data_IF_846978365772
#
_entry.id   IF_846978365772
#
_cell.length_a   1.000
_cell.length_b   1.000
_cell.length_c   1.000
_cell.angle_alpha   90.00
_cell.angle_beta   90.00
_cell.angle_gamma   90.00
#
_symmetry.space_group_name_H-M   'P 1'
#
loop_
_entity.id
_entity.type
_entity.pdbx_description
1 polymer ?
#
# COMPACT_ATOMS: atom_id res chain seq x y z
N UNK A 1 -48.22 -35.74 -19.34
CA UNK A 1 -48.15 -36.05 -17.96
C UNK A 1 -47.42 -36.13 -16.93
N UNK A 2 -47.24 -34.93 -16.75
CA UNK A 2 -47.94 -35.18 -15.18
C UNK A 2 -46.48 -34.81 -14.26
N UNK A 3 -46.19 -33.19 -13.93
CA UNK A 3 -45.40 -32.97 -12.68
C UNK A 3 -45.78 -32.40 -11.57
N UNK A 4 -45.99 -33.17 -10.58
CA UNK A 4 -46.60 -32.96 -9.28
C UNK A 4 -46.73 -31.52 -8.79
N UNK A 5 -46.97 -31.39 -8.38
CA UNK A 5 -47.31 -29.94 -7.51
C UNK A 5 -47.18 -30.06 -6.09
N UNK A 6 -46.14 -29.33 -5.52
CA UNK A 6 -46.07 -29.04 -4.02
C UNK A 6 -46.12 -28.08 -3.79
N UNK A 7 -47.61 -27.64 -3.29
CA UNK A 7 -47.89 -26.30 -2.14
C UNK A 7 -47.08 -26.74 -1.04
N UNK A 8 -46.21 -25.64 -0.69
CA UNK A 8 -46.70 -25.23 1.03
C UNK A 8 -47.38 -23.75 1.16
N UNK A 9 -48.62 -24.26 1.95
CA UNK A 9 -48.87 -22.77 2.45
C UNK A 9 -48.23 -22.29 3.65
N UNK A 10 -47.86 -21.15 3.65
CA UNK A 10 -47.56 -20.57 5.06
C UNK A 10 -48.57 -19.28 4.95
N UNK A 11 -49.67 -19.27 6.35
CA UNK A 11 -50.42 -17.96 6.47
C UNK A 11 -49.26 -17.41 7.58
N UNK A 12 -49.78 -15.68 7.09
CA UNK A 12 -49.27 -15.25 8.49
C UNK A 12 -49.98 -14.24 8.42
N UNK A 13 -50.94 -13.78 9.21
CA UNK A 13 -52.31 -12.31 9.51
C UNK A 13 -51.43 -11.27 9.54
N UNK A 14 -52.51 -10.75 9.16
CA UNK A 14 -52.68 -9.07 9.88
C UNK A 14 -51.55 -7.90 8.97
N UNK A 15 -52.34 -6.96 8.72
CA UNK A 15 -51.98 -5.70 7.48
C UNK A 15 -51.40 -4.51 8.70
N UNK A 16 -50.32 -4.26 8.24
CA UNK A 16 -49.70 -3.11 8.64
C UNK A 16 -48.58 -2.84 7.90
N UNK A 17 -48.92 -1.40 7.23
CA UNK A 17 -47.83 -1.37 6.06
C UNK A 17 -46.47 -0.96 6.34
N UNK A 18 -45.61 -1.45 5.93
CA UNK A 18 -44.22 -1.27 5.63
C UNK A 18 -43.91 -1.97 3.72
N UNK A 19 -43.87 -1.01 3.14
CA UNK A 19 -43.80 -2.06 1.52
C UNK A 19 -43.26 -0.81 0.94
N UNK A 20 -41.62 0.10 1.21
CA UNK A 20 -41.20 0.86 0.27
C UNK A 20 -39.49 0.53 0.70
N UNK A 21 -39.30 -0.83 0.11
CA UNK A 21 -37.88 -1.25 0.63
C UNK A 21 -37.24 -2.48 -0.85
N UNK A 22 -37.96 -3.38 -1.14
CA UNK A 22 -37.80 -4.36 -1.87
C UNK A 22 -37.41 -3.88 -3.45
N UNK A 23 -38.07 -3.04 -4.27
CA UNK A 23 -38.02 -2.67 -4.94
C UNK A 23 -36.59 -1.74 -5.43
N UNK A 24 -35.97 -1.53 -4.88
CA UNK A 24 -34.74 -0.92 -4.80
C UNK A 24 -33.30 -2.18 -4.92
N UNK A 25 -33.19 -3.02 -4.29
CA UNK A 25 -32.40 -3.24 -3.84
C UNK A 25 -32.39 -4.56 -5.05
N UNK A 26 -33.23 -5.56 -6.00
CA UNK A 26 -33.91 -6.04 -7.15
C UNK A 26 -32.53 -5.06 -8.39
N UNK A 27 -32.98 -3.72 -8.50
CA UNK A 27 -32.42 -3.13 -9.78
C UNK A 27 -30.70 -2.81 -9.23
N UNK A 28 -30.45 -3.09 -7.93
CA UNK A 28 -29.16 -2.57 -7.90
C UNK A 28 -28.18 -3.90 -8.97
N UNK A 29 -28.90 -5.34 -8.25
CA UNK A 29 -28.48 -6.68 -9.07
C UNK A 29 -28.47 -6.99 -10.31
N UNK A 30 -29.30 -5.96 -11.12
CA UNK A 30 -29.45 -6.72 -12.84
C UNK A 30 -28.23 -5.63 -13.39
N UNK A 31 -27.64 -4.42 -12.75
CA UNK A 31 -26.96 -3.79 -13.40
C UNK A 31 -26.00 -4.58 -13.22
N UNK A 32 -25.03 -5.49 -12.39
CA UNK A 32 -24.05 -5.96 -12.09
C UNK A 32 -23.59 -7.28 -12.49
N UNK A 33 -25.01 -8.02 -13.72
CA UNK A 33 -24.97 -9.52 -13.88
C UNK A 33 -25.48 -9.23 -15.23
N UNK A 34 -25.21 -8.15 -15.99
CA UNK A 34 -25.52 -8.62 -17.67
C UNK A 34 -26.80 -9.36 -17.94
N UNK A 35 -27.54 -9.24 -17.61
CA UNK A 35 -29.21 -9.83 -17.92
C UNK A 35 -30.07 -8.83 -18.78
N UNK A 36 -30.60 -9.05 -19.63
CA UNK A 36 -31.16 -7.93 -21.03
C UNK A 36 -32.43 -8.41 -20.64
N UNK A 37 -33.34 -8.38 -19.39
CA UNK A 37 -34.85 -8.89 -19.66
C UNK A 37 -35.32 -7.49 -18.51
N UNK A 38 -35.02 -6.45 -18.39
CA UNK A 38 -35.79 -5.36 -17.48
C UNK A 38 -35.94 -4.32 -18.17
N UNK A 39 -36.01 -4.05 -19.54
CA UNK A 39 -35.90 -2.88 -20.31
C UNK A 39 -37.16 -2.41 -20.55
N UNK A 40 -38.14 -2.89 -20.82
CA UNK A 40 -39.60 -2.12 -21.58
C UNK A 40 -40.68 -1.66 -20.21
N UNK A 41 -40.30 -1.67 -19.11
CA UNK A 41 -41.47 -0.80 -18.37
C UNK A 41 -41.51 0.82 -17.51
N UNK A 42 -40.93 1.39 -17.99
CA UNK A 42 -40.54 2.66 -17.67
C UNK A 42 -40.19 3.90 -18.76
N UNK A 43 -41.02 4.03 -19.73
CA UNK A 43 -41.24 5.11 -20.11
C UNK A 43 -41.85 5.98 -19.68
N UNK A 44 -41.99 6.94 -18.80
CA UNK A 44 -42.06 7.92 -18.75
C UNK A 44 -41.77 9.20 -17.22
N UNK A 45 -40.81 8.26 -16.27
CA UNK A 45 -40.11 9.20 -15.14
C UNK A 45 -38.87 9.38 -15.19
N UNK A 46 -38.66 10.81 -15.50
CA UNK A 46 -37.20 10.94 -15.10
C UNK A 46 -36.87 10.91 -13.55
N UNK A 47 -36.39 9.86 -13.48
CA UNK A 47 -35.46 9.79 -12.11
C UNK A 47 -33.45 9.97 -12.56
N UNK A 48 -33.49 11.54 -11.93
CA UNK A 48 -32.28 11.94 -11.71
C UNK A 48 -32.22 11.15 -9.78
N UNK A 49 -31.30 10.10 -10.44
CA UNK A 49 -30.57 9.42 -9.57
C UNK A 49 -29.69 10.83 -9.06
N UNK A 50 -30.35 11.85 -7.81
CA UNK A 50 -28.91 12.12 -7.14
C UNK A 50 -28.34 10.54 -6.44
N UNK A 51 -27.11 10.63 -6.90
CA UNK A 51 -26.82 9.65 -6.13
C UNK A 51 -26.26 10.09 -4.98
N UNK A 52 -26.99 9.91 -3.90
CA UNK A 52 -26.51 10.12 -2.06
C UNK A 52 -24.99 10.61 -1.85
N UNK A 53 -24.73 11.84 -1.69
CA UNK A 53 -23.69 12.32 -1.29
C UNK A 53 -23.55 11.51 -0.35
N UNK A 54 -22.19 10.71 -0.43
CA UNK A 54 -21.26 10.31 0.73
C UNK A 54 -21.10 11.47 1.64
N UNK A 55 -21.18 10.79 2.81
CA UNK A 55 -20.71 12.06 3.91
C UNK A 55 -19.31 12.56 4.34
N UNK A 56 -19.12 13.40 3.72
CA UNK A 56 -17.30 13.86 3.17
C UNK A 56 -16.56 13.36 4.50
N UNK A 57 -15.12 13.30 3.71
CA UNK A 57 -14.03 12.64 4.42
C UNK A 57 -13.86 13.90 5.52
N UNK A 58 -13.28 13.84 6.40
CA UNK A 58 -12.44 15.05 7.56
C UNK A 58 -11.33 15.69 6.78
N UNK A 59 -11.10 16.67 7.29
CA UNK A 59 -9.52 17.29 6.69
C UNK A 59 -8.53 16.59 7.06
N UNK A 60 -7.31 16.35 6.13
CA UNK A 60 -6.44 15.88 6.92
C UNK A 60 -5.61 16.56 7.18
N UNK A 61 -5.02 16.55 9.00
CA UNK A 61 -4.24 17.70 9.86
C UNK A 61 -2.87 17.70 10.33
N UNK A 62 -2.86 16.13 10.24
CA UNK A 62 -1.27 15.69 10.53
C UNK A 62 -0.50 14.78 9.67
N UNK A 63 0.36 15.24 9.12
CA UNK A 63 1.32 14.51 8.18
C UNK A 63 2.17 13.87 8.94
N UNK A 64 2.96 12.78 8.82
CA UNK A 64 4.31 12.92 9.10
C UNK A 64 4.96 12.13 8.08
N UNK A 65 6.54 12.61 7.75
CA UNK A 65 7.58 12.24 6.70
C UNK A 65 8.42 11.13 7.37
N UNK A 66 8.32 10.10 7.87
CA UNK A 66 9.54 8.92 8.26
C UNK A 66 10.68 8.59 7.40
N UNK A 67 11.58 8.93 7.67
CA UNK A 67 12.87 8.87 6.70
C UNK A 67 13.84 8.02 7.77
N UNK A 68 15.16 7.14 7.31
CA UNK A 68 15.65 6.06 8.08
C UNK A 68 14.62 5.43 8.68
N UNK A 69 13.72 4.62 8.37
CA UNK A 69 12.87 3.54 8.95
C UNK A 69 14.05 2.43 9.02
N UNK A 70 14.87 2.40 7.66
CA UNK A 70 16.28 1.19 7.89
C UNK A 70 17.12 2.28 7.76
N UNK A 71 18.44 1.97 8.20
CA UNK A 71 19.07 3.79 8.60
C UNK A 71 20.11 3.62 7.27
N UNK A 72 20.29 2.77 6.25
CA UNK A 72 21.05 2.75 5.09
C UNK A 72 20.60 2.83 4.01
N UNK A 73 19.13 3.46 3.51
CA UNK A 73 18.45 3.55 3.18
C UNK A 73 18.36 5.19 2.94
N UNK A 74 19.17 5.73 2.07
CA UNK A 74 19.82 6.94 2.28
C UNK A 74 18.63 8.19 1.69
N UNK A 75 17.90 7.89 0.79
CA UNK A 75 17.61 9.04 0.07
C UNK A 75 16.39 9.89 1.10
N UNK A 76 15.67 8.70 2.35
CA UNK A 76 14.63 9.09 3.07
C UNK A 76 15.36 10.06 4.28
N UNK A 77 16.65 8.94 5.04
CA UNK A 77 17.41 9.86 5.92
C UNK A 77 17.51 11.46 5.05
N UNK A 78 18.33 11.26 4.23
CA UNK A 78 19.05 13.10 3.29
C UNK A 78 18.25 13.92 3.04
N UNK A 79 16.55 13.34 2.96
CA UNK A 79 15.32 13.86 2.71
C UNK A 79 15.28 14.85 4.29
N UNK A 80 15.03 14.11 4.98
CA UNK A 80 14.18 13.90 6.06
C UNK A 80 14.81 15.12 7.06
N UNK A 81 16.30 15.14 7.28
CA UNK A 81 17.69 15.17 7.62
C UNK A 81 17.33 16.76 7.04
N UNK A 82 17.41 17.07 5.93
CA UNK A 82 17.02 18.14 5.35
C UNK A 82 16.15 18.85 5.82
N UNK A 83 14.55 18.53 5.81
CA UNK A 83 13.37 19.10 6.09
C UNK A 83 13.49 19.60 7.36
N UNK A 84 13.64 18.82 8.55
CA UNK A 84 14.34 19.35 10.07
C UNK A 84 14.69 20.48 10.08
N UNK A 85 15.73 20.69 9.19
CA UNK A 85 16.45 22.45 9.28
C UNK A 85 15.45 23.01 8.00
N UNK A 86 15.41 23.01 6.69
CA UNK A 86 14.70 23.42 6.11
C UNK A 86 13.23 22.62 5.89
N UNK A 87 12.01 23.50 5.95
CA UNK A 87 10.90 23.07 5.94
C UNK A 87 9.87 23.42 4.86
N UNK A 88 9.85 24.40 4.30
CA UNK A 88 9.53 25.11 2.98
C UNK A 88 8.89 24.07 1.88
N UNK A 89 9.74 23.28 1.38
CA UNK A 89 9.45 22.42 0.47
C UNK A 89 8.16 21.67 0.69
N UNK A 90 7.91 21.22 1.94
CA UNK A 90 7.07 20.44 2.67
C UNK A 90 5.69 21.33 3.41
N UNK A 91 5.97 22.18 2.86
CA UNK A 91 4.92 23.22 3.76
C UNK A 91 4.00 23.34 3.06
N UNK A 92 2.39 22.87 3.74
CA UNK A 92 1.03 23.50 2.95
C UNK A 92 0.49 23.84 3.72
N UNK A 93 -0.62 24.88 3.32
CA UNK A 93 -1.76 25.61 4.29
C UNK A 93 -2.63 24.57 4.79
N UNK A 94 -2.76 25.03 6.16
CA UNK A 94 -3.60 23.83 6.54
C UNK A 94 -3.70 22.48 7.01
N UNK A 95 -2.11 22.19 6.94
CA UNK A 95 -1.72 20.97 7.31
C UNK A 95 -0.12 20.82 7.92
N UNK A 96 -0.26 20.26 9.15
CA UNK A 96 0.62 20.00 9.87
C UNK A 96 1.22 18.82 9.48
N UNK A 97 2.75 19.26 9.03
CA UNK A 97 3.91 17.93 8.36
C UNK A 97 4.98 18.35 8.70
N UNK A 98 4.92 17.07 9.92
CA UNK A 98 6.11 16.57 10.50
C UNK A 98 7.22 15.54 9.96
N UNK A 99 8.57 16.08 9.24
CA UNK A 99 9.50 15.24 9.02
C UNK A 99 9.91 14.97 10.45
N UNK A 100 10.17 13.17 10.07
CA UNK A 100 11.09 12.31 11.61
C UNK A 100 11.95 11.60 11.12
N UNK A 101 13.16 11.42 11.01
CA UNK A 101 14.23 10.18 11.68
C UNK A 101 13.52 9.17 12.30
N UNK A 102 12.89 8.07 12.07
CA UNK A 102 12.63 6.40 12.16
C UNK A 102 13.10 5.92 13.50
N UNK A 103 15.01 5.85 12.42
CA UNK A 103 15.94 5.24 13.25
C UNK A 103 16.92 6.25 13.30
N UNK A 104 16.68 6.65 14.32
CA UNK A 104 18.32 7.58 14.86
C UNK A 104 19.40 6.80 14.94
N UNK A 105 19.51 5.37 15.51
CA UNK A 105 20.47 5.24 15.97
C UNK A 105 21.32 4.49 14.46
N UNK A 106 20.69 3.67 14.04
CA UNK A 106 20.06 2.95 12.78
C UNK A 106 21.57 3.88 11.72
N UNK A 107 20.19 4.99 11.44
CA UNK A 107 20.94 6.27 10.49
C UNK A 107 22.07 6.63 10.78
N UNK A 108 22.94 6.95 11.83
CA UNK A 108 24.12 7.33 12.31
C UNK A 108 25.16 6.33 11.96
N UNK A 109 24.79 5.13 11.91
CA UNK A 109 25.45 3.78 11.67
C UNK A 109 25.62 3.65 10.29
N UNK A 110 24.64 4.03 9.60
CA UNK A 110 24.73 3.83 8.13
C UNK A 110 24.14 2.18 8.28
N UNK A 111 23.58 1.60 8.70
CA UNK A 111 22.82 0.17 9.49
C UNK A 111 21.35 -0.04 8.85
N UNK A 112 21.11 -1.06 8.56
CA UNK A 112 19.53 -1.32 8.24
C UNK A 112 19.13 -0.79 9.86
N UNK A 113 19.15 -1.82 10.78
CA UNK A 113 18.88 -1.80 12.08
C UNK A 113 19.98 -2.36 12.83
N UNK A 114 19.91 -1.59 14.18
CA UNK A 114 20.72 -1.88 15.22
C UNK A 114 20.77 -3.60 16.21
N UNK A 115 19.14 -3.73 16.25
CA UNK A 115 18.96 -5.43 17.12
C UNK A 115 18.30 -5.97 16.34
N UNK A 116 16.74 -5.02 15.98
CA UNK A 116 16.09 -5.84 15.00
C UNK A 116 14.93 -4.98 13.68
N UNK A 117 14.95 -5.76 12.73
CA UNK A 117 14.11 -4.66 11.56
C UNK A 117 12.88 -4.12 12.48
N UNK A 118 12.72 -2.55 12.27
CA UNK A 118 12.20 -1.93 12.91
C UNK A 118 10.69 -1.88 12.09
N UNK A 119 10.59 -1.94 10.85
CA UNK A 119 9.51 -1.93 10.44
C UNK A 119 8.99 -3.66 10.16
N UNK A 120 9.41 -4.24 11.51
CA UNK A 120 8.84 -5.08 11.91
C UNK A 120 7.60 -5.68 13.39
N UNK A 121 8.19 -4.39 14.14
CA UNK A 121 7.47 -4.48 15.54
C UNK A 121 6.56 -3.54 15.53
N UNK A 122 5.80 -3.78 15.05
CA UNK A 122 4.84 -2.56 15.11
C UNK A 122 3.34 -3.29 15.61
N UNK A 123 3.37 -4.43 15.76
CA UNK A 123 2.30 -6.05 16.47
C UNK A 123 1.66 -5.21 17.59
N UNK A 124 0.89 -5.60 18.24
CA UNK A 124 0.39 -5.89 19.68
C UNK A 124 1.49 -6.40 20.60
N UNK A 125 2.01 -7.26 20.15
CA UNK A 125 2.84 -8.21 20.89
C UNK A 125 4.00 -7.74 20.89
N UNK A 126 4.95 -6.99 20.38
CA UNK A 126 5.75 -5.86 20.71
C UNK A 126 5.43 -4.98 21.26
N UNK A 127 4.35 -3.96 20.72
CA UNK A 127 4.31 -3.06 21.46
C UNK A 127 3.50 -2.91 23.09
N UNK A 128 3.19 -3.93 23.22
CA UNK A 128 2.81 -4.31 24.45
C UNK A 128 4.25 -5.13 25.45
N UNK A 129 5.12 -5.04 25.30
CA UNK A 129 5.86 -5.69 25.81
C UNK A 129 6.64 -4.36 27.07
N UNK A 130 7.18 -5.12 28.47
CA UNK A 130 7.78 -4.25 29.22
C UNK A 130 8.66 -3.72 28.80
N UNK A 131 8.88 -1.96 29.77
CA UNK A 131 10.53 -2.02 28.98
C UNK A 131 11.21 -2.60 29.70
N UNK A 132 11.99 -3.15 29.42
CA UNK A 132 13.44 -4.16 29.97
C UNK A 132 14.93 -3.65 29.46
N UNK A 133 16.30 -3.71 30.37
CA UNK A 133 17.24 -3.19 29.96
C UNK A 133 17.55 -4.06 28.45
N UNK A 134 17.48 -5.30 28.22
CA UNK A 134 18.15 -6.46 27.23
C UNK A 134 16.26 -5.79 26.27
N UNK A 135 14.96 -5.53 26.33
CA UNK A 135 14.41 -5.26 25.12
C UNK A 135 15.30 -4.63 24.20
N UNK A 136 15.24 -5.16 22.80
CA UNK A 136 15.37 -4.65 22.00
C UNK A 136 15.48 -3.26 21.15
N UNK A 137 16.13 -2.24 20.47
CA UNK A 137 16.33 -1.14 20.76
C UNK A 137 15.14 -1.12 19.60
N UNK A 138 15.21 -1.48 18.61
CA UNK A 138 14.22 -1.39 17.61
C UNK A 138 12.73 -1.12 17.87
N UNK A 139 12.37 -1.98 19.42
CA UNK A 139 11.12 -2.40 19.94
C UNK A 139 10.49 -1.13 21.26
N UNK A 140 11.97 -0.98 21.44
CA UNK A 140 11.16 0.62 22.39
C UNK A 140 10.97 1.59 21.32
N UNK A 141 12.00 1.66 20.17
CA UNK A 141 11.99 3.15 19.19
C UNK A 141 10.49 2.56 18.56
N UNK A 142 10.05 1.62 18.06
CA UNK A 142 8.74 0.95 18.12
C UNK A 142 7.59 1.98 18.75
N UNK A 143 8.05 1.61 20.02
CA UNK A 143 6.77 2.17 21.46
C UNK A 143 6.59 3.63 21.65
N UNK A 144 8.02 4.25 21.54
CA UNK A 144 7.74 5.78 21.35
C UNK A 144 7.61 6.55 19.80
N UNK A 145 7.08 5.34 18.80
CA UNK A 145 6.81 6.29 17.61
C UNK A 145 5.70 6.19 17.85
N UNK A 146 4.53 5.39 18.09
CA UNK A 146 3.12 4.46 18.36
C UNK A 146 2.95 5.51 19.41
N UNK A 147 3.07 5.78 20.63
CA UNK A 147 3.16 7.17 21.22
C UNK A 147 3.07 7.99 20.66
N UNK A 148 3.83 8.73 19.78
CA UNK A 148 4.22 10.40 19.26
C UNK A 148 3.19 10.49 18.10
N UNK A 149 2.84 9.16 17.48
CA UNK A 149 2.34 9.12 16.02
C UNK A 149 0.89 8.54 16.11
N UNK A 150 1.24 7.48 16.97
CA UNK A 150 -0.34 6.89 17.00
C UNK A 150 -1.46 7.52 18.22
N UNK A 151 -1.91 6.68 18.95
CA UNK A 151 -2.36 4.90 19.00
C UNK A 151 -2.47 5.04 17.87
N UNK A 152 -2.16 3.39 16.81
CA UNK A 152 -2.86 2.90 15.64
C UNK A 152 -4.28 2.27 16.15
N UNK A 153 -5.20 3.12 15.31
CA UNK A 153 -6.78 3.09 14.95
C UNK A 153 -7.19 3.87 16.17
N UNK A 154 -6.64 5.14 16.61
CA UNK A 154 -7.34 5.42 17.42
C UNK A 154 -7.66 7.40 16.83
N UNK A 155 -8.37 7.92 16.89
CA UNK A 155 -8.31 9.00 16.51
C UNK A 155 -7.39 9.98 16.90
N UNK A 156 -6.90 10.06 17.56
CA UNK A 156 -5.28 10.86 17.47
C UNK A 156 -4.08 10.60 17.12
N UNK A 157 -4.70 9.14 15.95
CA UNK A 157 -3.68 8.86 15.28
C UNK A 157 -3.05 9.61 13.92
N UNK A 158 -1.71 10.20 13.68
CA UNK A 158 -1.63 10.89 12.41
C UNK A 158 -2.23 10.49 11.35
N UNK A 159 -2.90 11.24 10.50
CA UNK A 159 -3.32 11.32 9.52
C UNK A 159 -3.42 10.45 8.81
N UNK A 160 -1.89 10.64 8.08
CA UNK A 160 -1.35 10.16 7.01
C UNK A 160 0.28 10.18 7.31
N UNK A 161 0.60 9.22 7.28
CA UNK A 161 2.59 8.83 7.39
C UNK A 161 3.00 8.21 6.07
N UNK A 162 3.53 9.17 5.42
CA UNK A 162 5.04 9.00 4.16
C UNK A 162 5.81 8.64 4.92
N UNK A 163 6.24 6.63 4.45
CA UNK A 163 7.45 6.58 5.18
C UNK A 163 8.48 5.75 3.90
N UNK A 164 9.49 6.57 3.90
CA UNK A 164 10.65 6.60 2.31
C UNK A 164 11.45 5.62 2.41
N UNK A 165 11.34 4.50 1.75
CA UNK A 165 12.66 3.22 1.38
C UNK A 165 13.49 3.42 0.61
N UNK A 166 14.40 2.86 -0.14
CA UNK A 166 14.57 2.31 -1.01
C UNK A 166 15.25 0.85 -0.64
N UNK A 167 15.61 0.31 -1.92
CA UNK A 167 15.63 -0.84 -2.24
C UNK A 167 16.36 -0.95 -3.79
N UNK A 168 17.59 -2.15 -3.52
CA UNK A 168 18.16 -2.49 -4.18
C UNK A 168 18.05 -3.24 -5.91
N UNK A 169 16.55 -3.26 -5.76
CA UNK A 169 15.90 -4.13 -6.77
C UNK A 169 15.54 -3.11 -7.95
N UNK A 170 15.33 -3.54 -8.95
CA UNK A 170 15.00 -2.46 -10.12
C UNK A 170 13.51 -1.91 -10.33
N UNK A 171 12.63 -1.92 -9.00
CA UNK A 171 11.05 -1.07 -8.83
C UNK A 171 10.78 -0.10 -9.32
N UNK A 172 11.87 0.82 -9.57
CA UNK A 172 11.79 2.27 -10.09
C UNK A 172 10.71 3.13 -8.73
N UNK A 173 9.87 3.75 -9.04
CA UNK A 173 9.20 4.85 -8.33
C UNK A 173 8.12 3.94 -7.92
N UNK A 174 7.52 3.44 -6.67
CA UNK A 174 6.71 2.61 -6.02
C UNK A 174 6.21 3.64 -5.12
N UNK A 175 4.47 2.88 -4.85
CA UNK A 175 3.68 3.17 -3.94
C UNK A 175 3.27 1.70 -3.28
N UNK A 176 3.02 1.98 -1.96
CA UNK A 176 2.97 0.74 -0.96
C UNK A 176 1.98 0.64 -0.32
N UNK A 177 1.16 0.26 -0.45
CA UNK A 177 -0.54 0.00 0.02
C UNK A 177 -0.81 -0.73 1.12
N UNK A 178 -1.57 -0.43 2.11
CA UNK A 178 -1.86 -1.85 2.82
C UNK A 178 -3.47 -1.68 2.99
N UNK A 179 -4.44 -1.03 2.11
CA UNK A 179 -5.56 -1.83 2.35
C UNK A 179 -6.36 -1.06 0.61
N UNK A 180 -6.60 -2.33 0.30
CA UNK A 180 -7.43 -1.45 -1.11
C UNK A 180 -8.74 -1.33 -0.78
N UNK A 181 -9.39 -0.70 0.44
CA UNK A 181 -10.98 -0.16 0.70
C UNK A 181 -10.50 1.18 0.76
N UNK A 182 -9.08 1.69 0.93
CA UNK A 182 -8.59 3.11 1.57
C UNK A 182 -9.15 4.08 0.53
N UNK A 183 -9.79 4.63 0.18
CA UNK A 183 -10.56 5.37 -0.99
C UNK A 183 -9.44 6.82 -0.70
N UNK A 184 -8.64 7.15 0.19
CA UNK A 184 -8.32 8.36 0.21
C UNK A 184 -6.56 8.21 -0.32
N UNK A 185 -6.09 6.95 0.05
CA UNK A 185 -5.11 6.54 -0.07
C UNK A 185 -4.87 6.01 -2.05
N UNK A 186 -5.81 5.60 -2.16
CA UNK A 186 -6.27 5.16 -3.51
C UNK A 186 -6.06 6.56 -4.39
N UNK A 187 -7.00 7.29 -4.09
CA UNK A 187 -7.16 8.99 -4.70
C UNK A 187 -5.41 9.57 -5.08
N UNK A 188 -4.92 9.38 -3.93
CA UNK A 188 -3.99 10.00 -3.73
C UNK A 188 -3.36 9.37 -4.67
N UNK A 189 -2.97 8.09 -4.56
CA UNK A 189 -1.81 7.52 -5.79
C UNK A 189 -2.17 7.35 -6.90
N UNK A 190 -3.52 7.67 -7.24
CA UNK A 190 -4.04 7.84 -8.73
C UNK A 190 -3.51 9.52 -9.57
N UNK A 191 -3.31 10.74 -8.20
CA UNK A 191 -2.98 11.78 -8.43
C UNK A 191 -1.81 11.94 -8.44
N UNK A 192 -1.17 11.14 -7.86
CA UNK A 192 1.06 11.15 -7.85
C UNK A 192 0.54 10.85 -9.13
N UNK A 193 0.13 8.68 -9.71
CA UNK A 193 0.65 8.75 -10.35
C UNK A 193 0.20 9.26 -12.33
N UNK A 194 -0.58 10.49 -12.05
CA UNK A 194 -0.73 11.32 -12.81
C UNK A 194 0.52 12.45 -13.08
N UNK A 195 0.49 12.81 -11.73
CA UNK A 195 1.47 14.03 -12.15
C UNK A 195 3.11 13.61 -12.57
N UNK A 196 3.37 12.09 -12.05
CA UNK A 196 4.81 12.01 -12.30
C UNK A 196 4.58 11.59 -14.15
N UNK A 197 3.91 11.27 -14.62
CA UNK A 197 3.57 11.01 -16.10
C UNK A 197 4.63 11.47 -16.94
N UNK A 198 5.13 11.56 -17.88
CA UNK A 198 5.46 10.48 -18.14
C UNK A 198 6.51 9.04 -17.19
N UNK A 199 7.22 9.09 -16.21
CA UNK A 199 8.01 8.24 -15.47
C UNK A 199 7.06 7.12 -14.91
N UNK A 200 6.89 6.18 -14.79
CA UNK A 200 5.89 5.13 -14.25
C UNK A 200 6.31 5.06 -12.66
N UNK A 201 4.95 5.10 -11.80
CA UNK A 201 4.89 5.00 -11.04
C UNK A 201 3.83 3.97 -10.44
N UNK A 202 4.66 2.97 -9.87
CA UNK A 202 3.63 1.44 -9.65
C UNK A 202 2.93 1.36 -7.97
N UNK A 203 2.03 0.77 -8.28
CA UNK A 203 1.45 0.17 -6.69
C UNK A 203 1.65 -1.13 -6.44
N UNK A 204 1.91 -1.31 -5.65
CA UNK A 204 1.88 -2.64 -4.67
C UNK A 204 1.15 -2.82 -3.57
N UNK A 205 0.62 -3.59 -3.53
CA UNK A 205 -0.78 -3.54 -2.58
C UNK A 205 -0.29 -4.91 -1.51
N UNK A 206 -0.19 -5.01 -0.35
CA UNK A 206 -0.50 -5.64 0.36
C UNK A 206 -1.04 -6.53 1.71
N UNK A 207 -2.26 -6.22 0.59
CA UNK A 207 -3.53 -6.70 1.20
C UNK A 207 -3.92 -7.95 1.14
N UNK A 208 -3.24 -8.86 2.20
CA UNK A 208 -3.68 -10.80 2.02
C UNK A 208 -4.04 -10.32 3.33
N UNK A 209 -5.02 -11.08 2.82
CA UNK A 209 -5.76 -11.51 4.68
C UNK A 209 -4.77 -12.40 5.69
N UNK A 210 -4.12 -13.18 4.83
CA UNK A 210 -2.93 -14.07 6.08
C UNK A 210 -1.69 -13.42 6.27
N UNK A 211 -1.39 -11.91 5.82
CA UNK A 211 -0.08 -11.39 6.00
C UNK A 211 -0.65 -10.06 6.60
N UNK A 212 -0.36 -9.91 8.34
CA UNK A 212 -0.31 -8.73 8.62
C UNK A 212 0.61 -7.94 9.09
N UNK A 213 1.06 -7.10 8.30
CA UNK A 213 2.02 -5.79 8.27
C UNK A 213 2.01 -5.51 9.58
N UNK A 214 3.58 -5.46 9.99
CA UNK A 214 3.77 -4.94 11.16
C UNK A 214 4.58 -3.26 10.98
N UNK A 215 4.31 -2.43 9.96
CA UNK A 215 5.07 -1.65 9.52
C UNK A 215 5.24 -0.18 10.95
N UNK A 216 6.16 0.94 10.35
CA UNK A 216 6.17 1.35 10.57
C UNK A 216 5.28 3.06 10.77
N UNK A 217 4.78 2.97 9.55
CA UNK A 217 3.88 4.00 9.14
C UNK A 217 2.31 3.07 9.12
N UNK A 218 1.83 2.17 9.50
CA UNK A 218 0.53 1.63 9.87
C UNK A 218 -0.01 2.09 11.32
N UNK A 219 1.07 2.53 12.19
CA UNK A 219 0.40 3.92 13.14
C UNK A 219 -0.65 4.52 13.03
N UNK A 220 -0.72 5.22 11.24
CA UNK A 220 -1.68 6.63 11.02
C UNK A 220 -2.88 5.74 10.68
N UNK A 221 -3.69 6.69 10.44
CA UNK A 221 -4.90 6.29 9.39
C UNK A 221 -4.83 5.53 8.36
N UNK A 222 -3.74 6.74 7.68
CA UNK A 222 -3.71 6.42 5.71
C UNK A 222 -1.99 6.66 5.86
N UNK A 223 -1.52 5.01 5.93
CA UNK A 223 -0.60 4.54 5.62
C UNK A 223 0.08 4.46 4.13
N UNK A 224 1.37 5.12 4.08
CA UNK A 224 1.66 4.81 2.33
C UNK A 224 2.89 4.23 2.70
N UNK A 225 3.81 3.73 1.80
CA UNK A 225 5.06 3.01 1.87
C UNK A 225 5.41 4.09 0.44
N UNK A 226 6.81 5.01 0.51
CA UNK A 226 7.32 5.65 -0.68
C UNK A 226 8.57 5.18 -1.22
N UNK A 227 9.12 3.72 -1.71
CA UNK A 227 9.74 2.83 -2.44
C UNK A 227 10.40 3.19 -3.49
N UNK A 228 11.60 3.70 -3.55
CA UNK A 228 12.63 4.37 -4.64
C UNK A 228 13.91 3.32 -4.76
N UNK A 229 13.81 2.67 -5.99
CA UNK A 229 15.44 2.19 -6.27
C UNK A 229 15.24 2.21 -8.00
N UNK A 230 16.08 1.51 -8.26
CA UNK A 230 17.55 0.29 -7.70
C UNK A 230 18.33 1.89 -6.81
N UNK A 231 18.93 1.49 -5.99
CA UNK A 231 20.00 1.95 -5.10
C UNK A 231 20.29 1.33 -4.00
N UNK A 232 21.48 1.19 -3.96
CA UNK A 232 22.34 0.56 -3.50
C UNK A 232 22.69 0.81 -1.97
N UNK A 233 22.38 0.46 -0.82
CA UNK A 233 22.10 0.42 0.32
C UNK A 233 23.65 1.49 0.56
N UNK A 234 23.47 2.44 1.34
CA UNK A 234 24.88 3.15 1.92
C UNK A 234 25.05 4.01 0.76
N UNK A 235 24.28 4.64 -0.61
CA UNK A 235 24.76 5.48 -1.59
C UNK A 235 23.64 6.40 -1.53
N UNK A 236 23.86 7.25 -1.93
CA UNK A 236 22.66 8.18 -2.50
C UNK A 236 22.84 9.09 -3.91
N UNK A 237 21.79 8.94 -4.65
CA UNK A 237 21.99 9.00 -5.71
C UNK A 237 20.93 10.20 -6.33
N UNK A 238 21.15 11.20 -6.78
CA UNK A 238 20.55 12.27 -7.34
C UNK A 238 19.13 12.31 -8.11
N UNK A 239 19.33 11.64 -8.57
CA UNK A 239 18.19 10.88 -9.95
C UNK A 239 16.95 10.24 -8.89
N UNK A 240 17.49 8.81 -7.87
CA UNK A 240 16.45 8.95 -7.02
C UNK A 240 16.19 9.45 -6.13
N UNK A 241 17.04 10.32 -5.56
CA UNK A 241 16.35 11.10 -4.30
C UNK A 241 15.14 12.19 -4.93
N UNK A 242 15.51 12.76 -6.04
CA UNK A 242 14.78 14.12 -6.91
C UNK A 242 13.32 12.77 -7.07
N UNK A 243 13.34 11.84 -7.64
CA UNK A 243 11.96 10.99 -7.82
C UNK A 243 11.15 10.87 -6.12
N UNK A 244 11.92 10.47 -5.52
CA UNK A 244 11.40 10.83 -3.75
C UNK A 244 10.64 11.95 -3.36
N UNK A 245 11.86 12.48 -3.88
CA UNK A 245 11.18 14.49 -3.49
C UNK A 245 9.84 13.97 -4.64
N UNK A 246 9.85 14.06 -5.80
CA UNK A 246 8.09 14.61 -6.29
C UNK A 246 7.11 13.69 -6.01
N UNK A 247 7.66 12.30 -5.30
CA UNK A 247 6.34 11.61 -4.91
C UNK A 247 5.44 12.18 -3.67
N UNK A 248 6.48 12.48 -2.71
CA UNK A 248 6.33 13.36 -1.65
C UNK A 248 5.73 14.52 -1.49
N UNK A 249 5.90 15.13 -2.62
CA UNK A 249 5.74 16.67 -3.34
C UNK A 249 4.32 16.88 -3.80
N UNK A 250 4.27 15.29 -4.54
CA UNK A 250 2.56 15.62 -5.29
C UNK A 250 1.45 14.80 -4.16
N UNK A 251 2.11 13.79 -3.05
CA UNK A 251 1.54 13.19 -2.16
C UNK A 251 0.80 14.36 -1.36
N UNK A 252 2.07 15.45 -0.85
CA UNK A 252 1.80 16.65 -0.08
C UNK A 252 0.57 17.76 -0.92
N UNK A 253 0.82 17.68 -2.55
CA UNK A 253 -0.31 18.67 -3.09
C UNK A 253 -2.02 17.94 -2.89
N UNK A 254 -1.55 16.86 -2.74
CA UNK A 254 -3.28 16.04 -3.34
C UNK A 254 -3.88 16.60 -1.70
N UNK A 255 -3.19 16.20 -1.28
CA UNK A 255 -3.35 16.63 0.67
C UNK A 255 -4.47 17.98 0.62
N UNK A 256 -2.91 18.75 0.54
CA UNK A 256 -3.69 20.32 0.64
C UNK A 256 -5.05 20.66 -0.59
N UNK A 257 -4.91 20.30 -1.90
CA UNK A 257 -6.11 19.87 -2.76
C UNK A 257 -7.58 19.64 -2.11
N UNK A 258 -7.28 17.98 -1.46
CA UNK A 258 -8.56 17.45 -0.82
C UNK A 258 -8.78 18.72 0.29
N UNK A 259 -7.99 19.48 1.22
CA UNK A 259 -8.84 20.22 2.34
C UNK A 259 -9.30 21.34 1.48
N UNK A 260 -8.57 21.91 0.25
CA UNK A 260 -8.82 22.95 -0.10
C UNK A 260 -10.73 22.83 -0.98
N UNK A 261 -11.28 21.76 -1.03
CA UNK A 261 -12.52 21.25 -1.40
C UNK A 261 -12.37 20.64 -2.84
N UNK A 262 -11.20 20.55 -2.82
CA UNK A 262 -11.26 19.73 -4.44
C UNK A 262 -12.12 18.18 -4.35
N UNK A 263 -13.49 17.91 -4.99
CA UNK A 263 -13.46 16.96 -5.38
C UNK A 263 -12.81 15.81 -6.19
N UNK A 264 -13.17 14.84 -5.46
CA UNK A 264 -11.70 14.00 -6.71
C UNK A 264 -13.33 13.12 -7.51
N UNK A 265 -12.97 12.71 -8.63
CA UNK A 265 -14.25 11.91 -9.12
C UNK A 265 -13.69 10.19 -8.64
N UNK A 266 -14.61 9.56 -9.03
CA UNK A 266 -14.02 8.27 -8.83
C UNK A 266 -13.26 7.21 -9.35
N UNK A 267 -12.45 6.38 -9.72
CA UNK A 267 -11.20 6.51 -10.08
C UNK A 267 -10.84 4.63 -9.80
N UNK A 268 -9.92 4.12 -10.97
CA UNK A 268 -9.31 3.14 -10.70
C UNK A 268 -7.96 2.93 -11.26
N UNK A 269 -6.99 2.44 -10.31
CA UNK A 269 -5.51 2.52 -10.49
C UNK A 269 -5.28 0.72 -10.71
N UNK A 270 -4.26 0.09 -11.61
CA UNK A 270 -3.64 -0.76 -11.56
C UNK A 270 -2.99 -0.78 -10.17
N UNK A 271 -2.54 -2.03 -9.82
CA UNK A 271 -1.55 -2.50 -8.32
C UNK A 271 -1.26 -3.92 -8.74
N UNK A 272 -0.55 -4.18 -8.31
CA UNK A 272 0.09 -5.28 -7.56
C UNK A 272 0.22 -6.13 -6.62
N UNK A 273 -1.21 -7.15 -6.03
CA UNK A 273 -1.38 -7.47 -4.96
C UNK A 273 -0.73 -8.53 -4.94
N UNK A 274 0.66 -9.02 -3.30
CA UNK A 274 1.35 -9.61 -3.46
C UNK A 274 0.24 -10.95 -3.21
N UNK A 275 1.43 -11.77 -3.53
CA UNK A 275 0.93 -13.56 -3.18
C UNK A 275 1.45 -14.30 -2.36
N UNK A 276 2.82 -14.29 -2.55
CA UNK A 276 3.93 -14.95 -1.69
C UNK A 276 5.52 -14.90 -2.11
N UNK A 277 6.02 -14.89 -0.85
CA UNK A 277 7.75 -14.85 -1.31
C UNK A 277 8.03 -16.04 -1.60
N UNK A 278 9.39 -15.68 -2.64
CA UNK A 278 9.91 -16.64 -3.47
C UNK A 278 11.33 -17.01 -2.32
N UNK A 279 12.07 -18.03 -2.32
CA UNK A 279 13.21 -18.34 -1.34
C UNK A 279 14.46 -18.70 -2.33
N UNK A 280 15.40 -18.50 -1.87
CA UNK A 280 16.65 -18.49 -2.21
C UNK A 280 17.11 -20.33 -2.46
N UNK A 281 17.24 -20.77 -3.82
CA UNK A 281 17.82 -22.43 -3.43
C UNK A 281 18.82 -22.25 -2.42
N UNK A 282 18.64 -23.17 -1.59
CA UNK A 282 19.87 -23.24 0.18
C UNK A 282 20.37 -24.81 -0.36
N UNK A 283 21.06 -24.95 0.47
CA UNK A 283 21.55 -26.44 0.71
C UNK A 283 21.25 -26.77 2.33
N UNK A 284 21.89 -27.90 2.58
CA UNK A 284 21.51 -28.02 4.41
C UNK A 284 21.85 -27.14 5.34
N UNK A 285 23.33 -26.38 4.76
CA UNK A 285 24.15 -25.63 5.59
C UNK A 285 23.14 -24.40 5.67
N UNK A 286 22.51 -23.69 4.72
CA UNK A 286 21.66 -22.74 4.71
C UNK A 286 21.98 -21.64 3.67
N UNK A 287 22.91 -22.37 2.55
CA UNK A 287 24.09 -21.79 1.96
C UNK A 287 23.95 -21.24 0.81
N UNK A 288 23.60 -20.38 0.04
CA UNK A 288 22.77 -20.38 -1.08
C UNK A 288 23.36 -20.90 -2.25
N UNK A 289 22.77 -21.97 -2.89
CA UNK A 289 23.29 -23.08 -4.22
C UNK A 289 23.09 -22.25 -5.61
N UNK A 290 21.98 -21.11 -5.94
CA UNK A 290 21.76 -20.60 -7.05
C UNK A 290 21.79 -19.10 -6.99
N UNK A 291 22.04 -18.24 -8.34
CA UNK A 291 21.64 -16.54 -7.88
C UNK A 291 20.26 -16.42 -8.64
N UNK A 292 20.03 -15.40 -8.61
CA UNK A 292 19.21 -14.72 -9.58
C UNK A 292 19.56 -14.81 -11.02
N UNK A 293 18.42 -15.56 -11.61
CA UNK A 293 19.03 -15.61 -12.96
C UNK A 293 19.10 -14.44 -14.15
N UNK A 294 20.31 -14.24 -15.03
CA UNK A 294 20.01 -13.34 -15.84
C UNK A 294 19.15 -12.48 -16.66
N UNK A 295 18.26 -13.66 -16.88
CA UNK A 295 16.83 -13.16 -17.71
C UNK A 295 15.74 -12.62 -16.59
N UNK A 296 15.79 -12.94 -15.05
CA UNK A 296 14.78 -11.91 -14.38
C UNK A 296 15.20 -10.83 -13.84
N UNK A 297 16.84 -10.54 -13.40
CA UNK A 297 17.51 -9.67 -12.68
C UNK A 297 17.47 -8.60 -13.48
N UNK A 298 16.56 -7.61 -12.69
CA UNK A 298 16.14 -5.73 -13.04
C UNK A 298 15.02 -6.19 -14.06
N UNK A 299 14.25 -6.94 -13.68
CA UNK A 299 12.85 -6.99 -14.03
C UNK A 299 11.77 -6.98 -13.51
N UNK A 300 11.83 -6.37 -12.05
CA UNK A 300 10.70 -5.84 -11.57
C UNK A 300 9.67 -5.71 -12.21
N UNK A 301 8.07 -5.92 -11.93
CA UNK A 301 6.98 -6.00 -12.29
C UNK A 301 6.85 -6.92 -14.23
N UNK A 302 7.75 -6.96 -14.78
CA UNK A 302 7.55 -7.69 -15.95
C UNK A 302 6.94 -8.99 -15.56
N UNK A 303 6.38 -9.64 -16.62
CA UNK A 303 5.69 -11.19 -16.87
C UNK A 303 7.12 -12.55 -16.49
N UNK A 304 6.70 -13.09 -15.69
CA UNK A 304 7.08 -14.32 -15.26
C UNK A 304 5.76 -15.32 -15.69
N UNK A 305 6.68 -16.43 -16.77
CA UNK A 305 5.70 -17.34 -17.37
C UNK A 305 6.20 -18.77 -16.01
N UNK A 306 5.33 -19.76 -16.07
CA UNK A 306 5.92 -21.18 -15.59
C UNK A 306 6.52 -21.32 -17.14
N UNK A 307 7.55 -22.06 -17.13
CA UNK A 307 9.14 -22.67 -17.29
C UNK A 307 10.26 -21.22 -18.05
N UNK A 308 9.67 -20.38 -17.34
CA UNK A 308 10.98 -19.16 -17.36
C UNK A 308 11.70 -19.35 -16.40
N UNK A 309 13.37 -18.92 -16.29
CA UNK A 309 14.40 -19.07 -15.73
C UNK A 309 14.23 -18.20 -14.38
N UNK A 310 14.44 -18.78 -13.14
CA UNK A 310 14.90 -18.46 -12.29
C UNK A 310 15.63 -17.47 -11.43
N UNK A 311 15.94 -18.76 -11.72
CA UNK A 311 17.57 -18.69 -10.79
C UNK A 311 18.88 -19.74 -11.89
N UNK A 312 20.20 -19.62 -11.30
CA UNK A 312 21.29 -20.37 -11.95
C UNK A 312 21.93 -20.60 -11.09
N UNK A 313 22.69 -21.81 -11.21
CA UNK A 313 23.69 -22.37 -10.24
C UNK A 313 24.94 -21.87 -10.80
N UNK A 314 25.63 -22.51 -9.90
CA UNK A 314 27.08 -21.54 -10.39
C UNK A 314 27.65 -22.52 -12.01
N UNK A 315 27.12 -24.07 -11.56
CA UNK A 315 27.93 -25.09 -12.73
C UNK A 315 27.04 -24.35 -13.64
N UNK A 316 25.96 -23.91 -14.10
CA UNK A 316 24.94 -23.02 -15.08
C UNK A 316 23.67 -23.96 -15.04
N UNK A 317 23.21 -24.68 -14.20
CA UNK A 317 21.64 -25.30 -14.21
C UNK A 317 21.10 -24.27 -13.83
N UNK A 318 20.07 -24.43 -14.86
CA UNK A 318 18.69 -23.44 -14.38
C UNK A 318 17.83 -23.89 -13.78
N UNK A 319 17.26 -23.07 -12.93
CA UNK A 319 16.11 -22.97 -12.12
C UNK A 319 14.55 -22.34 -12.21
N UNK A 320 13.68 -23.19 -12.90
CA UNK A 320 12.61 -22.41 -13.83
C UNK A 320 11.53 -22.18 -12.87
N UNK A 321 10.37 -21.57 -13.27
CA UNK A 321 9.25 -21.07 -12.56
C UNK A 321 8.34 -22.12 -12.99
N UNK A 322 8.09 -23.10 -11.62
CA UNK A 322 6.94 -24.28 -11.74
C UNK A 322 5.57 -23.66 -11.36
N UNK A 323 5.47 -22.42 -11.42
CA UNK A 323 3.86 -21.98 -10.80
C UNK A 323 2.94 -22.36 -11.93
N UNK A 324 1.77 -22.29 -11.76
CA UNK A 324 0.17 -22.88 -12.53
C UNK A 324 0.06 -21.26 -13.60
N UNK A 325 0.28 -20.16 -12.93
CA UNK A 325 0.03 -19.03 -14.35
C UNK A 325 1.23 -17.73 -13.79
N UNK A 326 1.43 -17.21 -14.66
CA UNK A 326 2.44 -15.88 -15.12
C UNK A 326 1.68 -15.11 -13.72
N UNK A 327 2.73 -14.49 -13.22
CA UNK A 327 3.32 -13.54 -12.04
C UNK A 327 3.93 -12.20 -12.50
N UNK A 328 4.21 -11.25 -11.59
CA UNK A 328 4.90 -10.12 -11.85
C UNK A 328 6.20 -10.20 -10.62
N UNK A 329 7.19 -10.63 -10.91
CA UNK A 329 7.97 -10.53 -9.49
C UNK A 329 8.28 -9.01 -9.13
N UNK A 330 8.70 -8.69 -7.72
CA UNK A 330 8.76 -7.36 -7.67
C UNK A 330 9.85 -7.65 -6.30
N UNK A 331 10.94 -6.58 -5.99
CA UNK A 331 12.05 -6.91 -5.08
C UNK A 331 12.57 -7.78 -5.25
N UNK A 332 13.38 -8.10 -6.72
CA UNK A 332 13.98 -8.83 -7.23
C UNK A 332 15.41 -8.68 -6.33
N UNK A 333 16.10 -9.36 -6.03
CA UNK A 333 17.35 -9.45 -5.47
C UNK A 333 17.51 -7.84 -4.44
N UNK A 334 16.77 -8.35 -3.53
CA UNK A 334 16.47 -6.64 -2.82
C UNK A 334 17.56 -7.67 -1.35
N UNK A 335 19.20 -7.10 -1.49
CA UNK A 335 19.85 -6.90 -0.69
C UNK A 335 19.69 -7.45 0.90
N UNK A 336 18.82 -6.48 1.20
CA UNK A 336 17.96 -6.91 2.55
C UNK A 336 17.19 -8.20 2.88
N UNK A 337 16.92 -8.32 1.52
CA UNK A 337 15.91 -9.64 2.12
C UNK A 337 16.58 -11.38 1.96
N UNK A 338 18.17 -10.95 1.33
CA UNK A 338 19.07 -11.98 2.24
C UNK A 338 18.44 -12.72 2.93
N UNK A 339 18.78 -12.37 3.90
CA UNK A 339 18.98 -12.48 5.64
C UNK A 339 17.32 -13.13 5.64
N UNK A 340 16.57 -13.12 5.45
CA UNK A 340 15.10 -13.51 5.10
C UNK A 340 14.34 -14.81 4.44
N UNK A 341 15.52 -14.99 3.68
CA UNK A 341 15.50 -16.19 2.77
C UNK A 341 14.29 -15.49 1.27
N UNK A 342 14.43 -14.42 1.11
CA UNK A 342 13.42 -13.82 0.08
C UNK A 342 14.08 -13.38 -1.29
N UNK A 343 14.07 -13.98 -1.90
CA UNK A 343 14.72 -14.13 -3.56
C UNK A 343 13.91 -12.75 -4.32
N UNK A 344 12.73 -13.08 -4.68
CA UNK A 344 11.44 -12.17 -5.10
C UNK A 344 10.37 -12.34 -4.75
N UNK A 345 9.13 -11.43 -4.86
CA UNK A 345 7.64 -11.16 -4.29
C UNK A 345 6.85 -11.94 -5.39
N UNK A 346 6.56 -12.77 -5.37
CA UNK A 346 5.41 -12.84 -6.46
C UNK A 346 3.61 -12.21 -6.27
N UNK A 347 3.62 -11.32 -7.70
CA UNK A 347 2.36 -10.54 -7.11
C UNK A 347 1.90 -10.94 -8.81
N UNK A 348 0.44 -10.86 -8.46
CA UNK A 348 -0.59 -10.69 -9.21
C UNK A 348 -1.72 -9.23 -9.33
N UNK A 349 -1.51 -8.84 -11.19
CA UNK A 349 -1.71 -7.72 -11.13
C UNK A 349 -3.33 -7.81 -11.16
N UNK A 350 -3.66 -6.28 -10.94
CA UNK A 350 -5.25 -6.26 -10.25
C UNK A 350 -5.66 -4.81 -10.47
N UNK A 351 -7.00 -4.91 -10.77
CA UNK A 351 -7.51 -3.05 -10.52
C UNK A 351 -8.68 -2.91 -9.25
N UNK A 352 -7.77 -2.08 -8.81
CA UNK A 352 -8.65 -1.35 -7.25
C UNK A 352 -9.43 -0.12 -7.58
N UNK A 353 -10.33 0.48 -7.31
CA UNK A 353 -11.34 1.68 -6.91
C UNK A 353 -11.59 2.14 -6.70
N UNK A 354 -11.70 3.39 -6.63
CA UNK A 354 -11.90 4.34 -5.37
C UNK A 354 -13.19 4.75 -5.54
N UNK A 355 -14.11 5.34 -4.85
CA UNK A 355 -15.41 5.78 -4.85
C UNK A 355 -14.82 7.50 -4.78
N UNK A 356 -15.51 8.09 -5.08
CA UNK A 356 -16.11 10.12 -5.16
C UNK A 356 -15.33 10.36 -4.14
N UNK A 357 -13.95 11.18 -4.00
CA UNK A 357 -13.42 11.73 -2.09
C UNK A 357 -13.85 13.30 -2.45
N UNK A 358 -14.30 13.74 -1.47
CA UNK A 358 -14.33 14.93 -0.86
C UNK A 358 -14.56 15.14 1.01
N UNK A 359 -13.33 16.75 0.76
CA UNK A 359 -13.55 16.74 2.20
C UNK A 359 -14.72 17.10 2.75
N UNK A 360 -15.20 17.50 4.11
CA UNK A 360 -16.30 17.89 4.82
C UNK A 360 -16.51 18.92 5.10
N UNK A 361 -15.55 20.31 5.42
CA UNK A 361 -15.82 21.11 5.50
C UNK A 361 -15.42 22.52 4.81
N UNK A 362 -15.72 22.24 3.45
CA UNK A 362 -16.77 22.95 2.56
C UNK A 362 -17.75 23.31 2.97
N UNK A 363 -18.13 24.54 3.99
CA UNK A 363 -19.31 25.44 3.63
C UNK A 363 -18.39 26.87 3.09
#
# INVERSE_FOLDING_TARGET
MSAAMKQVTIQTSSLGSAALSSQGNDFVRAVLWGHTEVAESIKGHNFILKMADSPGTPPVKRVAIFGGTHGNELSGVYLVKHWLKENEEITRSGVEVTPFIANPRAAEKCVRYIDVDLNRVFDPQHLGKENTPDLPYEVRRAKEIHSRFGPKGSDEAYDVIFDLHNTTSHMGSTLILEDSSDAFVIQMSNYIKACMAPLQCMVLLLDHPGMKYSTTRSVSKHPVGVEVGPQAHGVLRADILDQMRMIVKHGLDFIQYFNEGKGFAPCSIDAYKVLQKVEYPRDENGDLTACIHKKLQDRDWQELNPGDPMFITIDGQEITYEGESTIHPTFINEAAYYEKNHAFTKTKKVTIVARNLRCSLVQ
#
